data_IF_242911715823
#
_entry.id   IF_242911715823
#
_cell.length_a   1.000
_cell.length_b   1.000
_cell.length_c   1.000
_cell.angle_alpha   90.00
_cell.angle_beta   90.00
_cell.angle_gamma   90.00
#
_symmetry.space_group_name_H-M   'P 1'
#
loop_
_entity.id
_entity.type
_entity.pdbx_description
1 polymer ?
#
# COMPACT_ATOMS: atom_id res chain seq x y z
N UNK A 1 12.85 -10.52 -6.90
CA UNK A 1 13.82 -9.90 -5.63
C UNK A 1 14.03 -8.99 -5.02
N UNK A 2 13.73 -8.99 -3.81
CA UNK A 2 13.80 -7.51 -2.96
C UNK A 2 16.07 -7.19 -2.77
N UNK A 3 16.24 -5.73 -3.39
CA UNK A 3 17.35 -5.62 -2.76
C UNK A 3 17.51 -5.57 -1.04
N UNK A 4 16.65 -5.02 0.01
CA UNK A 4 16.82 -4.97 1.01
C UNK A 4 15.85 -6.45 1.88
N UNK A 5 16.39 -6.74 2.90
CA UNK A 5 16.30 -7.76 3.82
C UNK A 5 14.33 -7.36 4.30
N UNK A 6 13.74 -8.62 3.79
CA UNK A 6 12.27 -8.39 4.18
C UNK A 6 12.11 -9.51 5.06
N UNK A 7 10.55 -9.26 5.47
CA UNK A 7 9.91 -10.22 6.68
C UNK A 7 8.52 -10.75 5.67
N UNK A 8 8.72 -11.87 5.25
CA UNK A 8 7.26 -12.55 4.11
C UNK A 8 6.16 -12.88 5.14
N UNK A 9 4.93 -12.78 4.29
CA UNK A 9 3.77 -12.77 5.36
C UNK A 9 3.97 -14.22 6.34
N UNK A 10 4.42 -15.39 6.04
CA UNK A 10 4.72 -16.75 6.48
C UNK A 10 6.10 -17.10 7.91
N UNK A 11 6.32 -16.07 7.71
CA UNK A 11 7.77 -15.39 8.68
C UNK A 11 6.75 -14.52 10.00
N UNK A 12 6.01 -14.40 9.47
CA UNK A 12 5.55 -12.65 10.15
C UNK A 12 5.17 -12.87 11.57
N UNK A 13 5.77 -12.38 12.94
CA UNK A 13 4.66 -12.63 14.34
C UNK A 13 3.24 -11.60 14.16
N UNK A 14 2.87 -12.63 15.46
CA UNK A 14 1.61 -11.47 15.20
C UNK A 14 1.32 -9.99 15.49
N UNK A 15 2.37 -9.56 16.35
CA UNK A 15 2.52 -7.61 16.05
C UNK A 15 2.78 -7.31 14.83
N UNK A 16 3.19 -8.57 13.94
CA UNK A 16 3.58 -7.42 12.59
C UNK A 16 2.32 -8.02 11.63
N UNK A 17 1.67 -9.13 12.24
CA UNK A 17 0.10 -9.13 10.89
C UNK A 17 -0.65 -8.42 11.57
N UNK A 18 -0.72 -8.49 12.85
CA UNK A 18 -1.72 -7.20 13.41
C UNK A 18 -1.60 -5.06 12.91
N UNK A 19 -0.53 -4.61 12.53
CA UNK A 19 -0.36 -3.93 12.36
C UNK A 19 -0.39 -4.11 10.73
N UNK A 20 0.08 -5.21 10.03
CA UNK A 20 -0.25 -4.57 8.03
C UNK A 20 -1.98 -4.89 8.02
N UNK A 21 -2.67 -5.63 9.03
CA UNK A 21 -4.11 -5.60 9.10
C UNK A 21 -4.48 -3.98 9.11
N UNK A 22 -3.68 -3.46 10.74
CA UNK A 22 -4.27 -1.94 10.62
C UNK A 22 -4.08 -0.92 9.57
N UNK A 23 -2.97 -1.23 9.25
CA UNK A 23 -2.40 -0.45 7.76
C UNK A 23 -3.08 -0.58 6.50
N UNK A 24 -3.61 -1.89 6.35
CA UNK A 24 -5.21 -1.98 5.04
C UNK A 24 -6.02 -1.25 5.31
N UNK A 25 -6.56 -1.55 6.94
CA UNK A 25 -7.45 -0.91 6.75
C UNK A 25 -7.56 0.64 7.05
N UNK A 26 -6.83 1.65 6.71
CA UNK A 26 -6.18 2.76 6.52
C UNK A 26 -6.73 3.20 5.47
N UNK A 27 -6.70 2.14 4.06
CA UNK A 27 -6.50 2.54 2.81
C UNK A 27 -8.84 2.48 2.20
N UNK A 28 -8.74 3.68 1.29
CA UNK A 28 -9.68 3.69 1.35
C UNK A 28 -10.64 2.52 0.13
N UNK A 29 -11.90 2.53 1.14
CA UNK A 29 -12.67 1.00 0.49
C UNK A 29 -12.68 1.42 -0.71
N UNK A 30 -13.23 2.71 -1.46
CA UNK A 30 -13.44 2.72 -3.01
C UNK A 30 -12.46 2.52 -3.76
N UNK A 31 -11.05 2.22 -2.83
CA UNK A 31 -9.78 1.83 -3.69
C UNK A 31 -9.52 0.64 -3.54
N UNK A 32 -10.07 -0.17 -2.69
CA UNK A 32 -9.69 -1.87 -2.54
C UNK A 32 -10.43 -2.66 -3.73
N UNK A 33 -10.17 -2.21 -4.63
CA UNK A 33 -10.58 -3.31 -5.98
C UNK A 33 -10.12 -4.26 -5.96
N UNK A 34 -10.05 -5.45 -5.98
CA UNK A 34 -9.53 -6.82 -5.94
C UNK A 34 -9.22 -6.85 -7.43
N UNK A 35 -8.09 -6.01 -7.93
CA UNK A 35 -7.96 -6.26 -9.02
C UNK A 35 -6.49 -7.89 -9.69
N UNK A 36 -7.47 -8.60 -9.39
CA UNK A 36 -7.34 -10.04 -9.72
C UNK A 36 -5.92 -9.97 -10.51
N UNK A 37 -4.68 -9.24 -10.37
CA UNK A 37 -3.60 -9.34 -11.71
C UNK A 37 -3.78 -10.71 -11.67
N UNK A 38 -3.84 -11.35 -12.93
CA UNK A 38 -3.53 -12.61 -12.95
C UNK A 38 -1.84 -12.60 -12.73
N UNK A 39 -1.54 -13.71 -12.11
CA UNK A 39 -0.16 -13.80 -11.56
C UNK A 39 0.87 -12.98 -10.39
N UNK A 40 0.28 -12.23 -9.84
CA UNK A 40 0.41 -11.82 -8.43
C UNK A 40 -0.31 -12.69 -7.36
N UNK A 41 1.16 -13.73 -6.45
CA UNK A 41 0.85 -14.26 -5.51
C UNK A 41 0.53 -12.86 -4.58
N UNK A 42 -0.90 -12.54 -4.00
CA UNK A 42 -1.62 -11.62 -3.12
C UNK A 42 -0.74 -12.47 -1.41
N UNK A 43 -0.48 -13.56 -1.94
CA UNK A 43 0.10 -14.11 -0.24
C UNK A 43 1.35 -13.63 0.19
N UNK A 44 1.99 -12.83 -0.49
CA UNK A 44 3.78 -12.64 -0.65
C UNK A 44 3.44 -11.00 0.01
N UNK A 45 2.78 -10.74 -0.23
CA UNK A 45 2.46 -9.33 0.16
C UNK A 45 2.98 -8.16 -0.89
N UNK A 46 2.30 -7.51 -1.60
CA UNK A 46 3.41 -6.36 -2.67
C UNK A 46 4.31 -5.71 -2.35
N UNK A 47 5.03 -5.27 -3.23
CA UNK A 47 6.45 -4.47 -2.66
C UNK A 47 6.91 -3.88 -1.60
N UNK A 48 5.76 -2.60 -1.40
CA UNK A 48 5.73 -1.39 -0.65
C UNK A 48 5.42 -2.26 0.79
N UNK A 49 4.52 -3.28 0.87
CA UNK A 49 4.53 -3.67 2.68
C UNK A 49 5.76 -4.59 2.72
N UNK A 50 6.06 -5.24 2.20
CA UNK A 50 7.32 -6.07 2.61
C UNK A 50 8.57 -4.88 2.44
N UNK A 51 8.72 -4.26 2.00
CA UNK A 51 9.77 -3.32 2.10
C UNK A 51 9.61 -2.70 3.37
N UNK A 52 8.83 -2.54 4.07
CA UNK A 52 9.00 -1.92 5.39
C UNK A 52 8.58 -3.07 6.93
N UNK A 53 8.75 -4.27 6.26
CA UNK A 53 7.91 -5.09 6.90
C UNK A 53 9.35 -5.04 8.44
N UNK A 54 10.26 -4.55 8.11
CA UNK A 54 11.43 -4.01 9.44
C UNK A 54 11.22 -2.60 10.29
N UNK A 55 9.93 -1.77 9.43
CA UNK A 55 9.50 -1.14 10.18
C UNK A 55 8.14 -0.44 10.11
N UNK A 56 7.33 -1.53 10.34
CA UNK A 56 6.03 -1.24 10.19
C UNK A 56 4.92 -0.27 10.43
N UNK A 57 5.72 -0.10 11.59
CA UNK A 57 4.80 1.71 12.18
C UNK A 57 5.00 2.95 11.18
N UNK A 58 6.61 2.75 10.43
CA UNK A 58 6.54 3.54 9.38
C UNK A 58 5.49 3.40 8.19
N UNK A 59 5.18 2.13 7.62
CA UNK A 59 4.25 1.26 6.94
C UNK A 59 2.84 2.45 7.64
N UNK A 60 2.60 1.83 8.69
CA UNK A 60 0.75 2.07 9.37
C UNK A 60 1.36 3.73 9.10
N UNK A 61 2.02 4.92 9.17
CA UNK A 61 2.11 6.26 9.18
C UNK A 61 1.83 6.56 8.39
N UNK A 62 2.77 6.22 6.91
CA UNK A 62 2.61 6.39 5.65
C UNK A 62 1.33 6.12 4.82
N UNK A 63 0.96 5.03 5.31
CA UNK A 63 -0.79 4.55 4.60
C UNK A 63 -1.33 5.64 5.10
N UNK A 64 -1.73 5.68 6.75
CA UNK A 64 -2.45 6.96 7.79
C UNK A 64 -2.32 8.30 6.43
N UNK A 65 -1.30 8.85 6.40
CA UNK A 65 -1.31 10.24 5.22
C UNK A 65 -1.22 9.78 3.98
N UNK A 66 -1.30 8.69 3.02
CA UNK A 66 -2.27 8.23 1.91
C UNK A 66 -3.75 8.19 2.05
N UNK A 67 -3.93 7.59 2.91
CA UNK A 67 -5.21 7.72 3.27
C UNK A 67 -6.15 8.51 3.40
N UNK A 68 -5.37 9.73 4.53
CA UNK A 68 -6.07 11.09 4.22
C UNK A 68 -5.82 11.55 2.75
N UNK A 69 -4.76 11.84 1.70
CA UNK A 69 -5.07 12.27 1.15
C UNK A 69 -5.68 12.20 -0.25
N UNK A 70 -6.03 10.69 0.12
CA UNK A 70 -7.33 9.74 -1.22
C UNK A 70 -8.83 10.19 -0.53
N UNK A 71 -9.06 10.57 0.55
CA UNK A 71 -10.22 11.01 1.41
C UNK A 71 -11.35 11.01 0.30
N UNK A 72 -12.61 10.85 0.57
CA UNK A 72 -13.70 10.97 -0.37
C UNK A 72 -14.13 12.74 0.42
N UNK A 73 -13.80 12.74 1.32
CA UNK A 73 -13.91 13.85 2.26
C UNK A 73 -13.27 15.48 1.72
N UNK A 74 -12.52 15.12 1.24
CA UNK A 74 -11.87 16.16 0.39
C UNK A 74 -12.30 16.91 -0.38
N UNK A 75 -12.27 18.05 -1.24
CA UNK A 75 -12.50 18.76 -2.23
C UNK A 75 -12.04 18.16 -3.21
N UNK A 76 -11.76 17.33 -3.82
CA UNK A 76 -10.97 16.27 -5.21
C UNK A 76 -12.14 15.55 -5.39
N UNK A 77 -12.54 15.33 -6.70
CA UNK A 77 -12.83 14.14 -6.95
C UNK A 77 -12.07 12.92 -7.34
N UNK A 78 -12.52 12.09 -7.07
CA UNK A 78 -11.91 10.34 -7.22
C UNK A 78 -10.88 10.81 -8.76
N UNK A 79 -11.63 11.32 -10.03
CA UNK A 79 -10.88 11.40 -11.21
C UNK A 79 -9.50 12.27 -11.12
N UNK A 80 -9.86 12.90 -10.04
CA UNK A 80 -8.36 13.89 -10.04
C UNK A 80 -7.66 13.65 -8.75
N UNK A 81 -7.90 12.69 -8.06
CA UNK A 81 -6.72 11.51 -7.29
C UNK A 81 -5.81 11.06 -8.24
N UNK A 82 -6.79 10.08 -9.08
CA UNK A 82 -6.35 9.32 -10.07
C UNK A 82 -5.10 9.99 -10.89
N UNK A 83 -5.43 11.33 -11.27
CA UNK A 83 -5.09 11.71 -12.52
C UNK A 83 -3.54 12.23 -11.32
N UNK A 84 -3.83 13.02 -10.09
CA UNK A 84 -2.40 13.00 -9.58
C UNK A 84 -1.44 11.96 -9.50
N UNK A 85 -1.99 10.99 -8.98
CA UNK A 85 -1.17 9.65 -8.81
C UNK A 85 -0.73 9.21 -10.12
N UNK A 86 -0.95 9.42 -11.37
CA UNK A 86 -0.51 9.01 -12.69
C UNK A 86 0.26 9.61 -13.21
N UNK A 87 0.23 10.94 -12.18
CA UNK A 87 1.43 11.86 -12.65
C UNK A 87 2.54 11.77 -11.94
N UNK A 88 2.20 11.48 -10.75
CA UNK A 88 3.26 10.99 -9.79
C UNK A 88 3.90 9.74 -10.04
N UNK A 89 3.24 8.90 -10.42
CA UNK A 89 4.04 7.43 -10.90
C UNK A 89 4.63 7.69 -12.20
N UNK A 90 3.85 8.50 -13.41
CA UNK A 90 4.80 8.37 -13.94
C UNK A 90 6.48 9.46 -13.80
N UNK A 91 6.34 10.64 -13.62
CA UNK A 91 7.40 10.97 -13.11
C UNK A 91 8.98 10.80 -12.25
N UNK A 92 8.14 9.43 -11.30
CA UNK A 92 8.94 8.66 -10.98
C UNK A 92 9.90 7.25 -11.64
N UNK A 93 9.09 7.27 -12.89
CA UNK A 93 9.23 6.06 -13.60
C UNK A 93 8.77 4.83 -12.92
N UNK A 94 7.55 4.81 -12.20
CA UNK A 94 6.87 3.78 -11.63
C UNK A 94 6.37 2.54 -12.35
N UNK A 95 7.04 1.63 -12.41
CA UNK A 95 6.62 -0.05 -13.42
C UNK A 95 5.10 -0.04 -13.00
N UNK A 96 4.39 0.11 -12.06
CA UNK A 96 3.32 -0.19 -11.73
C UNK A 96 2.38 0.78 -12.37
#
# INVERSE_FOLDING_TARGET
MTWIKTIGHDAADEPLKSLWDATRALYPPEYAIDVKADGLDESQGGGITQSHSLIPRALYHAFGLLGEALSPNLPLTRAQHEMIATVVSSVNHCFY
#
